data_IF_834376468879
#
_entry.id   IF_834376468879
#
_cell.length_a   1.000
_cell.length_b   1.000
_cell.length_c   1.000
_cell.angle_alpha   90.00
_cell.angle_beta   90.00
_cell.angle_gamma   90.00
#
_symmetry.space_group_name_H-M   'P 1'
#
loop_
_entity.id
_entity.type
_entity.pdbx_description
1 polymer ?
#
# COMPACT_ATOMS: atom_id res chain seq x y z
N UNK A 1 12.13 -0.47 32.82
CA UNK A 1 11.25 -1.12 32.47
C UNK A 1 11.89 -0.36 30.30
N UNK A 2 12.39 -1.72 29.84
CA UNK A 2 13.18 -0.37 28.45
C UNK A 2 12.34 -1.77 27.32
N UNK A 3 11.12 -1.37 27.03
CA UNK A 3 10.43 -1.75 26.03
C UNK A 3 11.43 -1.57 25.24
N UNK A 4 12.15 -2.79 24.50
CA UNK A 4 12.91 -2.92 23.05
C UNK A 4 11.83 -2.64 22.01
N UNK A 5 12.06 -1.75 21.22
CA UNK A 5 11.54 -1.72 19.81
C UNK A 5 12.38 -3.20 19.76
N UNK A 6 11.41 -3.93 19.13
CA UNK A 6 11.90 -5.07 18.20
C UNK A 6 11.68 -4.22 17.03
N UNK A 7 12.65 -4.25 16.29
CA UNK A 7 12.65 -4.19 14.46
C UNK A 7 11.79 -5.25 14.43
N UNK A 8 10.36 -4.97 13.77
CA UNK A 8 9.48 -6.40 13.20
C UNK A 8 10.20 -7.02 12.21
N UNK A 9 10.18 -8.57 12.74
CA UNK A 9 11.07 -9.43 12.17
C UNK A 9 10.90 -9.30 10.59
N UNK A 10 11.73 -9.58 9.93
CA UNK A 10 11.16 -9.94 8.88
C UNK A 10 10.06 -10.59 8.15
N UNK A 11 10.15 -11.47 8.37
CA UNK A 11 8.28 -11.94 8.29
C UNK A 11 7.11 -11.09 8.36
N UNK A 12 7.48 -10.45 9.84
CA UNK A 12 6.21 -9.32 10.02
C UNK A 12 6.08 -8.36 8.53
N UNK A 13 7.16 -8.04 8.67
CA UNK A 13 6.92 -6.87 7.18
C UNK A 13 7.10 -7.53 5.82
N UNK A 14 6.87 -8.69 5.83
CA UNK A 14 6.56 -9.66 4.78
C UNK A 14 4.90 -9.60 4.66
N UNK A 15 4.55 -9.74 5.62
CA UNK A 15 2.93 -10.06 5.99
C UNK A 15 2.41 -8.59 5.50
N UNK A 16 3.23 -7.61 5.80
CA UNK A 16 2.41 -6.30 5.86
C UNK A 16 2.14 -5.91 4.63
N UNK A 17 3.76 -6.19 3.61
CA UNK A 17 3.90 -5.81 2.74
C UNK A 17 2.73 -6.31 1.69
N UNK A 18 2.49 -8.01 2.17
CA UNK A 18 1.02 -8.69 1.07
C UNK A 18 0.22 -8.36 1.51
N UNK A 19 -0.06 -7.67 2.83
CA UNK A 19 -1.64 -6.78 3.10
C UNK A 19 -1.89 -5.55 2.30
N UNK A 20 -0.73 -4.65 2.42
CA UNK A 20 -0.95 -3.51 1.65
C UNK A 20 -0.63 -3.73 0.19
N UNK A 21 -0.13 -4.97 -0.70
CA UNK A 21 -0.73 -5.09 -2.18
C UNK A 21 -1.83 -5.66 -2.40
N UNK A 22 -2.77 -6.30 -1.48
CA UNK A 22 -3.85 -7.01 -1.40
C UNK A 22 -4.87 -6.03 -1.74
N UNK A 23 -4.57 -4.82 -0.26
CA UNK A 23 -5.74 -3.60 -0.13
C UNK A 23 -5.32 -2.77 -1.48
N UNK A 24 -4.30 -2.52 -2.31
CA UNK A 24 -3.93 -1.89 -3.39
C UNK A 24 -4.68 -2.36 -4.19
N UNK A 25 -4.65 -3.41 -4.42
CA UNK A 25 -5.36 -4.19 -5.68
C UNK A 25 -6.39 -3.94 -5.79
N UNK A 26 -7.28 -4.62 -4.23
CA UNK A 26 -8.74 -3.89 -3.51
C UNK A 26 -9.61 -2.59 -3.96
N UNK A 27 -8.27 -1.46 -4.23
CA UNK A 27 -8.36 -0.49 -4.61
C UNK A 27 -8.61 0.08 -6.03
N UNK A 28 -7.94 -0.75 -6.53
CA UNK A 28 -7.67 -0.99 -8.29
C UNK A 28 -9.82 -1.23 -9.02
N UNK A 29 -9.59 -2.65 -8.03
CA UNK A 29 -11.21 -2.75 -8.64
C UNK A 29 -12.05 -1.68 -7.87
N UNK A 30 -12.37 -1.18 -7.16
CA UNK A 30 -13.15 -0.29 -6.58
C UNK A 30 -12.84 0.97 -7.82
N UNK A 31 -11.76 1.10 -7.93
CA UNK A 31 -11.65 2.52 -9.00
C UNK A 31 -11.91 1.90 -10.76
N UNK A 32 -12.10 0.71 -10.85
CA UNK A 32 -12.51 0.12 -12.39
C UNK A 32 -14.20 0.05 -12.30
N UNK A 33 -14.70 -0.06 -10.55
CA UNK A 33 -16.20 -0.35 -10.86
C UNK A 33 -16.57 1.52 -10.66
N UNK A 34 -15.76 2.37 -10.37
CA UNK A 34 -16.44 4.05 -9.91
C UNK A 34 -16.07 4.42 -11.51
N UNK A 35 -15.44 3.77 -12.48
CA UNK A 35 -14.91 4.68 -13.23
C UNK A 35 -16.05 4.85 -14.82
N UNK A 36 -17.34 4.12 -14.76
CA UNK A 36 -17.75 3.92 -15.41
C UNK A 36 -19.60 4.78 -14.67
N UNK A 37 -18.77 5.75 -13.75
CA UNK A 37 -20.00 6.13 -13.02
C UNK A 37 -19.64 7.94 -13.01
N UNK A 38 -20.31 9.07 -13.67
CA UNK A 38 -19.97 9.67 -14.17
C UNK A 38 -20.40 10.82 -12.82
N UNK A 39 -20.60 10.20 -12.01
CA UNK A 39 -21.05 11.31 -10.59
C UNK A 39 -20.31 11.17 -9.61
N UNK A 40 -19.53 10.20 -9.53
CA UNK A 40 -18.50 10.28 -8.23
C UNK A 40 -16.99 10.39 -8.69
N UNK A 41 -17.14 11.69 -9.43
CA UNK A 41 -15.58 12.17 -9.64
C UNK A 41 -14.64 12.28 -8.29
N UNK A 42 -15.54 13.20 -7.43
CA UNK A 42 -14.93 13.26 -5.92
C UNK A 42 -14.47 11.74 -5.62
N UNK A 43 -14.94 10.80 -5.65
CA UNK A 43 -14.89 9.69 -4.88
C UNK A 43 -13.82 9.00 -5.05
N UNK A 44 -13.62 9.06 -7.04
CA UNK A 44 -12.40 8.18 -7.73
C UNK A 44 -11.52 9.16 -7.53
N UNK A 45 -11.15 10.70 -7.28
CA UNK A 45 -10.27 10.99 -7.01
C UNK A 45 -9.59 10.91 -5.45
N UNK A 46 -10.51 10.69 -4.66
CA UNK A 46 -9.80 10.45 -3.35
C UNK A 46 -9.83 8.94 -3.45
N UNK A 47 -9.97 8.07 -4.18
CA UNK A 47 -9.37 6.53 -4.10
C UNK A 47 -8.18 6.47 -4.96
N UNK A 48 -8.11 7.30 -5.55
CA UNK A 48 -6.86 7.29 -6.44
C UNK A 48 -5.57 7.98 -5.89
N UNK A 49 -5.95 8.61 -4.89
CA UNK A 49 -5.19 9.12 -3.86
C UNK A 49 -4.74 8.04 -2.70
N UNK A 50 -5.82 7.47 -2.67
CA UNK A 50 -5.49 6.74 -1.33
C UNK A 50 -4.39 5.44 -1.90
N UNK A 51 -5.04 5.13 -3.30
CA UNK A 51 -3.99 4.28 -3.82
C UNK A 51 -2.48 4.59 -3.77
N UNK A 52 -2.09 5.57 -4.80
CA UNK A 52 -0.77 6.48 -4.31
C UNK A 52 -0.30 6.29 -3.03
N UNK A 53 -1.25 6.95 -2.50
CA UNK A 53 -0.53 6.77 -0.61
C UNK A 53 0.11 4.92 -0.17
N UNK A 54 -0.56 4.41 -1.01
CA UNK A 54 -0.68 2.47 -0.94
C UNK A 54 0.62 2.08 -1.31
N UNK A 55 0.87 3.14 -3.29
CA UNK A 55 1.84 2.50 -3.23
C UNK A 55 3.21 3.30 -2.97
N UNK A 56 3.57 4.24 -2.34
CA UNK A 56 4.13 4.68 -1.78
C UNK A 56 4.69 4.50 -0.46
N UNK A 57 3.67 3.48 0.42
CA UNK A 57 4.46 2.97 1.48
C UNK A 57 4.62 1.31 1.18
N UNK A 58 3.90 0.07 0.10
CA UNK A 58 4.98 -0.33 -0.58
C UNK A 58 6.24 -0.47 -0.51
N UNK A 59 6.40 0.60 -2.33
CA UNK A 59 7.75 0.83 -2.23
C UNK A 59 8.76 1.24 -0.68
N UNK A 60 8.21 1.91 0.32
CA UNK A 60 9.04 1.76 1.24
C UNK A 60 9.30 1.00 1.92
N UNK A 61 8.51 -0.53 2.13
CA UNK A 61 8.27 -1.10 3.11
C UNK A 61 9.59 -2.32 1.93
N UNK A 62 9.28 -2.51 0.81
CA UNK A 62 10.39 -3.04 0.00
C UNK A 62 11.81 -2.48 -0.16
N UNK A 63 11.13 -0.90 -0.02
CA UNK A 63 13.01 -1.12 0.03
C UNK A 63 13.74 -1.40 1.12
N UNK A 64 12.92 -1.30 2.11
CA UNK A 64 13.02 -2.18 3.67
C UNK A 64 13.36 -3.61 3.85
N UNK A 65 12.75 -4.09 3.18
CA UNK A 65 13.46 -6.22 3.34
C UNK A 65 14.18 -6.51 2.18
N UNK A 66 14.50 -5.41 0.80
CA UNK A 66 15.39 -5.84 -0.26
C UNK A 66 15.92 -4.41 -0.67
N UNK A 67 16.72 -4.20 0.25
CA UNK A 67 17.78 -2.89 0.22
C UNK A 67 18.84 -3.18 -1.14
N UNK A 68 18.44 -3.44 -1.97
CA UNK A 68 19.54 -3.56 -2.68
C UNK A 68 18.96 -4.18 -4.39
N UNK A 69 17.93 -3.46 -5.09
CA UNK A 69 17.84 -3.93 -6.26
C UNK A 69 16.74 -2.72 -6.95
N UNK A 70 17.24 -1.45 -7.17
CA UNK A 70 16.88 -0.19 -7.85
C UNK A 70 17.97 0.88 -8.04
N UNK A 71 19.01 0.59 -8.85
CA UNK A 71 19.82 1.43 -9.34
C UNK A 71 20.00 1.08 -10.78
#
# INVERSE_FOLDING_TARGET
MNAQMEMPSEDVLRIKLEVLRQEHRDLDTAIEALTDSPFDRLTLQRLKKQKLGLKDRIAQLEDRITPDIIA
#
